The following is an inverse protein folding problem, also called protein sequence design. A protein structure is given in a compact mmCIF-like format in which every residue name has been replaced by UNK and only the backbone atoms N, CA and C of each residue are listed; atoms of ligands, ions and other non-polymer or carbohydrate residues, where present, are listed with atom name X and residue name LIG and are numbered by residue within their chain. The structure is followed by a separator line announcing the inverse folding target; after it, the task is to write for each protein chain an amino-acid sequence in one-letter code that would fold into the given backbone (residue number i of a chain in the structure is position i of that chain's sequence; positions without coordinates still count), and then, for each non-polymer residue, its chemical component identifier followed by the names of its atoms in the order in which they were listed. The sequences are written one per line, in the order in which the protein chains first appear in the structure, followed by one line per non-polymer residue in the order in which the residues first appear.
data_IF_042264889194
#
_entry.id   IF_042264889194
#
_cell.length_a   1.000
_cell.length_b   1.000
_cell.length_c   1.000
_cell.angle_alpha   90.00
_cell.angle_beta   90.00
_cell.angle_gamma   90.00
#
_symmetry.space_group_name_H-M   'P 1'
#
loop_
_entity.id
_entity.type
_entity.pdbx_description
1 polymer ?
#
# COMPACT_ATOMS: atom_id res chain seq x y z
N UNK A 1 -2.79 14.74 26.18
CA UNK A 1 -3.41 13.81 25.89
C UNK A 1 -2.39 12.93 24.53
N UNK A 2 -1.78 12.39 24.51
CA UNK A 2 -0.73 12.09 23.48
C UNK A 2 -1.24 10.94 22.55
N UNK A 3 -1.67 10.60 21.30
CA UNK A 3 -2.10 9.72 20.58
C UNK A 3 -1.46 8.71 20.40
N UNK A 4 -1.67 7.61 20.72
CA UNK A 4 -0.46 6.78 20.10
C UNK A 4 -0.52 6.01 18.13
N UNK A 5 0.80 6.19 18.50
CA UNK A 5 1.35 6.36 16.82
C UNK A 5 0.90 4.95 16.46
N UNK A 6 0.05 5.90 15.27
CA UNK A 6 -0.32 4.41 14.07
C UNK A 6 0.69 3.47 13.71
N UNK A 7 0.72 1.61 13.44
CA UNK A 7 1.87 1.59 12.57
C UNK A 7 1.19 1.11 10.77
N UNK A 8 0.58 2.82 10.62
CA UNK A 8 1.06 2.88 9.36
C UNK A 8 2.29 4.01 9.48
N UNK A 9 3.54 3.66 9.68
CA UNK A 9 4.91 4.81 8.61
C UNK A 9 5.08 5.36 10.03
N UNK A 10 4.75 5.29 11.83
CA UNK A 10 5.42 5.41 12.91
C UNK A 10 6.72 4.84 13.52
N UNK A 11 7.05 4.34 12.97
CA UNK A 11 8.70 4.93 13.56
C UNK A 11 9.76 4.85 12.90
N UNK A 12 10.63 5.72 13.47
CA UNK A 12 11.86 6.14 12.79
C UNK A 12 11.62 7.19 11.45
N UNK A 13 10.96 8.89 12.91
CA UNK A 13 11.67 9.93 11.99
C UNK A 13 13.72 9.91 12.23
N UNK A 14 14.27 9.57 11.21
CA UNK A 14 15.48 9.48 10.85
C UNK A 14 15.89 9.90 9.55
N UNK A 15 16.32 10.83 9.21
CA UNK A 15 16.96 11.71 7.82
C UNK A 15 17.98 10.60 7.57
N UNK A 16 16.76 10.17 6.16
CA UNK A 16 18.53 8.83 5.71
C UNK A 16 18.96 9.89 4.63
N UNK A 17 19.94 10.43 4.98
CA UNK A 17 20.41 10.72 3.81
C UNK A 17 21.33 9.38 2.87
N UNK A 18 20.75 9.21 2.01
CA UNK A 18 21.53 8.12 0.71
C UNK A 18 22.90 8.63 0.56
N UNK A 19 23.50 8.03 1.49
CA UNK A 19 24.86 7.57 0.73
C UNK A 19 25.30 6.61 0.15
N UNK A 20 24.71 6.04 -0.90
CA UNK A 20 25.03 4.96 -1.77
C UNK A 20 26.84 3.98 -1.10
N UNK A 21 26.71 3.79 0.44
CA UNK A 21 27.30 3.08 0.95
C UNK A 21 26.97 1.66 0.41
N UNK A 22 27.88 0.59 0.36
CA UNK A 22 27.67 -1.05 0.34
C UNK A 22 27.01 -1.34 1.53
N UNK A 23 26.03 -1.20 1.17
CA UNK A 23 26.10 -1.80 2.58
C UNK A 23 25.46 -3.16 3.19
N UNK A 24 26.64 -3.83 4.33
CA UNK A 24 26.75 -4.71 4.80
C UNK A 24 25.23 -5.13 5.29
N UNK A 25 24.23 -6.18 4.73
CA UNK A 25 23.60 -6.56 5.59
C UNK A 25 23.93 -7.68 6.04
N UNK A 26 22.76 -8.07 7.49
CA UNK A 26 23.10 -9.05 8.27
C UNK A 26 21.55 -9.20 8.43
N UNK A 27 20.71 -10.10 6.96
CA UNK A 27 19.55 -10.45 7.21
C UNK A 27 19.50 -11.33 8.57
N UNK A 28 17.95 -11.14 9.22
CA UNK A 28 18.10 -12.01 10.32
C UNK A 28 16.41 -12.22 10.07
N UNK A 29 15.82 -13.20 10.85
CA UNK A 29 14.41 -13.83 11.07
C UNK A 29 14.16 -14.19 12.05
N UNK A 30 12.76 -14.07 12.89
CA UNK A 30 12.65 -14.69 13.95
C UNK A 30 11.26 -15.22 13.78
N UNK A 31 11.25 -16.27 13.91
CA UNK A 31 9.49 -17.06 13.56
C UNK A 31 9.41 -18.08 15.04
N UNK A 32 8.00 -17.60 15.57
CA UNK A 32 7.48 -17.89 16.84
C UNK A 32 6.05 -18.98 16.21
N UNK A 33 5.78 -19.71 16.88
CA UNK A 33 4.86 -20.75 16.30
C UNK A 33 3.84 -20.51 17.69
N UNK A 34 2.96 -20.64 18.26
CA UNK A 34 2.31 -20.24 19.19
C UNK A 34 3.39 -19.49 20.33
N UNK A 35 3.83 -18.43 20.26
CA UNK A 35 3.98 -17.76 21.08
C UNK A 35 5.78 -18.34 21.18
N UNK A 36 6.38 -19.50 21.01
CA UNK A 36 7.39 -20.36 21.31
C UNK A 36 8.06 -19.83 20.29
N UNK A 37 9.17 -19.34 20.34
CA UNK A 37 10.26 -19.09 19.25
C UNK A 37 10.59 -20.30 18.86
N UNK A 38 10.57 -21.17 17.58
CA UNK A 38 11.18 -22.02 16.87
C UNK A 38 12.35 -21.55 15.88
N UNK A 39 12.69 -20.27 15.26
CA UNK A 39 14.01 -20.31 14.48
C UNK A 39 15.14 -21.16 14.48
N UNK A 40 15.54 -21.33 15.76
CA UNK A 40 16.93 -21.93 15.48
C UNK A 40 16.30 -24.21 15.20
N UNK A 41 15.29 -24.07 15.51
CA UNK A 41 14.57 -25.70 15.26
C UNK A 41 14.18 -25.40 13.42
N UNK A 42 14.06 -24.55 13.20
CA UNK A 42 13.81 -24.58 11.57
C UNK A 42 14.52 -24.17 10.71
N UNK A 43 15.73 -23.62 11.03
CA UNK A 43 16.96 -22.82 10.45
C UNK A 43 17.64 -23.67 9.45
N UNK A 44 17.84 -24.83 9.99
CA UNK A 44 18.30 -25.77 8.46
C UNK A 44 17.27 -26.39 7.92
N UNK A 45 16.05 -26.00 7.65
CA UNK A 45 15.13 -26.53 6.58
C UNK A 45 14.67 -25.27 5.92
N UNK A 46 14.91 -24.03 6.52
CA UNK A 46 14.35 -23.15 6.17
C UNK A 46 15.18 -22.44 4.66
N UNK A 47 14.18 -22.57 3.41
CA UNK A 47 14.52 -22.20 2.28
C UNK A 47 14.01 -21.16 1.82
N UNK A 48 12.89 -20.51 2.35
CA UNK A 48 12.68 -19.05 2.11
C UNK A 48 11.46 -18.51 3.42
N UNK A 49 11.58 -17.16 3.59
CA UNK A 49 10.21 -16.24 4.38
C UNK A 49 10.39 -14.79 3.72
N UNK A 50 9.13 -14.97 3.50
CA UNK A 50 8.41 -13.77 2.87
C UNK A 50 7.03 -13.16 3.61
N UNK A 51 6.90 -11.90 3.43
CA UNK A 51 6.11 -11.22 4.07
C UNK A 51 5.42 -10.51 3.02
N UNK A 52 4.21 -10.22 2.91
CA UNK A 52 3.50 -9.21 1.67
C UNK A 52 3.04 -8.41 2.52
N UNK A 53 3.16 -6.82 2.59
CA UNK A 53 1.87 -5.82 3.08
C UNK A 53 1.10 -5.42 2.00
N UNK A 54 -0.46 -5.42 2.05
CA UNK A 54 -0.61 -5.24 1.09
C UNK A 54 -1.71 -3.78 1.75
N UNK A 55 -1.55 -2.74 0.47
CA UNK A 55 -2.59 -1.25 1.21
C UNK A 55 -3.87 -1.22 1.01
N UNK A 56 -4.69 -2.16 0.68
CA UNK A 56 -6.03 -2.92 0.44
C UNK A 56 -6.28 -3.89 -0.15
N UNK A 57 -7.18 -4.30 -0.20
CA UNK A 57 -8.03 -5.74 -1.11
C UNK A 57 -7.82 -6.61 -0.62
N UNK A 58 -6.56 -7.15 -0.02
CA UNK A 58 -6.09 -8.33 0.64
C UNK A 58 -5.72 -7.95 2.10
N UNK A 59 -5.31 -9.31 2.79
CA UNK A 59 -4.92 -9.10 3.88
C UNK A 59 -3.66 -9.73 4.07
N UNK A 60 -2.38 -8.74 4.83
CA UNK A 60 -1.13 -9.37 5.01
C UNK A 60 -0.80 -10.87 4.81
N UNK A 61 0.45 -10.96 4.25
CA UNK A 61 0.44 -12.29 4.15
C UNK A 61 2.13 -12.59 4.66
N UNK A 62 2.33 -14.13 5.94
CA UNK A 62 3.40 -14.30 5.95
C UNK A 62 3.47 -15.79 5.05
N UNK A 63 4.52 -15.90 4.17
CA UNK A 63 5.28 -17.43 3.70
C UNK A 63 6.03 -17.81 3.83
N UNK A 64 5.80 -19.52 4.34
CA UNK A 64 7.41 -19.62 5.08
C UNK A 64 7.55 -21.20 4.46
N UNK A 65 8.62 -20.98 3.32
CA UNK A 65 9.53 -22.56 2.92
C UNK A 65 9.96 -23.20 3.60
N UNK A 66 9.87 -24.41 3.77
CA UNK A 66 10.49 -25.41 4.54
C UNK A 66 10.84 -26.67 3.35
N UNK A 67 12.10 -27.10 3.70
CA UNK A 67 12.72 -28.45 2.87
C UNK A 67 12.09 -29.56 3.76
N UNK A 68 11.30 -30.02 3.35
CA UNK A 68 10.69 -31.74 3.91
C UNK A 68 11.60 -32.89 3.19
N UNK A 69 12.72 -33.39 3.04
CA UNK A 69 13.44 -33.99 2.47
C UNK A 69 13.13 -35.72 3.66
N UNK A 70 12.83 -35.12 4.90
CA UNK A 70 12.68 -36.37 6.08
C UNK A 70 11.31 -36.63 6.30
N UNK A 71 10.17 -35.86 5.37
CA UNK A 71 8.87 -36.22 5.53
C UNK A 71 8.34 -35.54 7.26
N UNK A 72 8.89 -35.04 7.67
CA UNK A 72 8.73 -34.72 9.37
C UNK A 72 7.89 -33.69 9.48
N UNK A 73 7.67 -32.94 8.78
CA UNK A 73 6.72 -31.43 8.41
C UNK A 73 4.92 -31.81 7.85
N UNK A 74 5.49 -33.31 7.18
CA UNK A 74 4.10 -34.09 6.75
C UNK A 74 3.54 -34.93 7.83
N UNK A 75 4.33 -35.14 9.00
CA UNK A 75 4.03 -36.07 10.00
C UNK A 75 4.40 -35.53 11.60
N UNK A 76 4.89 -35.70 12.11
CA UNK A 76 5.58 -35.34 13.18
C UNK A 76 5.16 -33.93 13.87
N UNK A 77 6.28 -33.08 12.86
CA UNK A 77 5.83 -31.46 12.53
C UNK A 77 4.76 -30.90 11.92
N UNK A 78 3.69 -31.62 11.42
CA UNK A 78 2.29 -30.83 10.80
C UNK A 78 2.08 -29.96 11.55
N UNK A 79 2.14 -28.40 11.43
CA UNK A 79 1.01 -27.44 11.53
C UNK A 79 0.10 -27.86 11.73
N UNK A 80 -1.20 -27.18 12.12
CA UNK A 80 -2.64 -27.06 12.36
C UNK A 80 -3.26 -25.74 11.56
N UNK A 81 -4.36 -26.18 10.58
CA UNK A 81 -4.70 -24.69 9.87
C UNK A 81 -5.63 -23.68 11.37
N UNK A 82 -5.25 -22.50 11.30
CA UNK A 82 -5.69 -21.84 12.74
C UNK A 82 -4.61 -21.53 13.51
N UNK A 83 -3.30 -22.29 13.76
CA UNK A 83 -2.30 -21.94 14.90
C UNK A 83 -1.63 -20.75 14.09
N UNK A 84 -1.04 -20.04 15.27
CA UNK A 84 -0.62 -18.61 15.26
C UNK A 84 0.95 -18.79 15.22
N UNK A 85 0.87 -17.70 13.88
CA UNK A 85 2.72 -17.59 13.31
C UNK A 85 2.78 -16.14 13.89
N UNK A 86 3.70 -15.86 14.12
CA UNK A 86 4.58 -14.41 14.30
C UNK A 86 5.76 -14.47 13.52
N UNK A 87 6.35 -13.17 13.11
CA UNK A 87 7.32 -13.38 12.12
C UNK A 87 7.97 -11.43 12.68
N UNK A 88 9.25 -11.74 12.74
CA UNK A 88 10.56 -10.61 12.92
C UNK A 88 10.90 -10.95 11.58
N UNK A 89 11.14 -10.11 10.42
CA UNK A 89 11.78 -10.07 9.32
C UNK A 89 12.30 -8.45 8.90
N UNK A 90 14.09 -8.72 8.91
CA UNK A 90 14.50 -7.50 8.36
C UNK A 90 16.00 -7.50 8.39
N UNK A 91 17.00 -6.85 8.64
CA UNK A 91 18.06 -6.82 8.74
C UNK A 91 18.58 -6.01 10.17
N UNK A 92 19.81 -6.97 10.92
CA UNK A 92 20.53 -6.36 12.35
C UNK A 92 20.89 -5.13 12.30
N UNK A 93 20.91 -4.48 11.53
CA UNK A 93 21.88 -3.33 11.03
C UNK A 93 20.84 -2.07 10.80
N UNK A 94 19.79 -2.71 10.09
CA UNK A 94 18.84 -1.41 9.15
C UNK A 94 17.53 -1.78 9.85
N UNK A 95 17.31 -2.56 10.94
CA UNK A 95 16.39 -2.55 11.17
C UNK A 95 15.01 -3.81 11.12
N UNK A 96 14.67 -4.19 12.03
CA UNK A 96 14.00 -5.50 11.87
C UNK A 96 12.15 -4.90 11.54
N UNK A 97 11.12 -5.56 10.98
CA UNK A 97 9.85 -5.45 11.00
C UNK A 97 9.09 -6.39 11.83
N UNK A 98 8.63 -6.20 12.88
CA UNK A 98 8.07 -6.85 13.87
C UNK A 98 6.17 -7.16 13.06
N UNK A 99 6.02 -8.31 13.17
CA UNK A 99 4.68 -8.54 12.88
C UNK A 99 3.74 -9.06 14.31
N UNK A 100 2.35 -9.08 14.15
CA UNK A 100 1.63 -9.24 14.91
C UNK A 100 1.53 -11.02 14.83
N UNK A 101 0.32 -11.36 15.65
CA UNK A 101 0.16 -12.91 14.94
C UNK A 101 -0.81 -13.16 13.93
N UNK A 102 -0.26 -13.89 13.36
CA UNK A 102 -1.54 -14.60 12.03
C UNK A 102 -1.83 -15.72 12.31
N UNK A 103 -3.08 -15.96 11.14
CA UNK A 103 -3.10 -17.09 11.55
C UNK A 103 -3.24 -18.01 9.86
N UNK A 104 -2.71 -19.64 10.42
CA UNK A 104 -2.28 -20.49 9.33
C UNK A 104 -3.43 -20.37 8.66
N UNK A 105 -3.65 -20.19 7.83
CA UNK A 105 -4.06 -20.69 6.60
C UNK A 105 -4.65 -22.12 5.57
N UNK A 106 -3.04 -21.81 4.85
CA UNK A 106 -3.28 -22.52 4.08
C UNK A 106 -1.52 -23.11 4.25
N UNK A 107 -1.15 -24.75 4.23
CA UNK A 107 -0.53 -25.56 3.86
C UNK A 107 -0.11 -26.62 2.62
N UNK A 108 0.65 -26.04 2.26
CA UNK A 108 0.71 -26.84 0.60
C UNK A 108 1.96 -27.72 0.52
N UNK A 109 1.72 -28.70 0.07
CA UNK A 109 3.43 -29.98 -0.08
C UNK A 109 3.34 -30.28 -1.61
N UNK A 110 4.82 -30.05 -1.89
CA UNK A 110 4.97 -30.05 -3.04
C UNK A 110 6.61 -31.09 -3.50
N UNK A 111 6.19 -31.77 -4.31
CA UNK A 111 7.32 -32.96 -4.64
C UNK A 111 7.22 -32.88 -6.34
N UNK A 112 8.24 -33.16 -7.19
CA UNK A 112 9.48 -32.74 -6.57
C UNK A 112 9.93 -31.16 -6.62
N UNK A 113 10.97 -30.80 -5.69
CA UNK A 113 11.36 -31.23 -4.73
C UNK A 113 10.12 -31.45 -3.12
N UNK A 114 10.85 -32.13 -2.50
CA UNK A 114 9.97 -32.04 -1.10
C UNK A 114 10.34 -30.55 -0.18
N UNK A 115 9.04 -29.64 -0.64
CA UNK A 115 8.99 -28.42 -0.31
C UNK A 115 7.69 -28.35 0.76
N UNK A 116 7.57 -27.85 2.00
CA UNK A 116 6.31 -27.14 3.06
C UNK A 116 6.36 -26.09 2.89
N UNK A 117 4.88 -25.51 2.26
CA UNK A 117 5.08 -23.73 2.53
C UNK A 117 3.81 -23.96 3.50
N UNK A 118 4.11 -23.13 4.08
CA UNK A 118 3.21 -22.76 5.19
C UNK A 118 2.45 -20.94 5.16
N UNK A 119 1.49 -20.41 4.73
CA UNK A 119 0.80 -19.51 4.87
C UNK A 119 0.03 -19.14 5.59
N UNK A 120 0.44 -17.55 6.27
CA UNK A 120 -0.27 -17.01 7.62
C UNK A 120 -0.97 -15.71 7.06
N UNK A 121 -2.29 -15.61 7.37
CA UNK A 121 -2.80 -14.56 6.76
C UNK A 121 -3.00 -13.53 8.28
N UNK A 122 -3.26 -12.30 8.22
CA UNK A 122 -3.42 -11.28 9.28
C UNK A 122 -4.73 -11.06 9.41
N UNK A 123 -5.56 -11.30 8.57
CA UNK A 123 -7.10 -11.57 9.39
C UNK A 123 -7.43 -12.45 9.65
N UNK A 124 -7.74 -12.91 11.06
CA UNK A 124 -8.37 -14.10 11.46
C UNK A 124 -9.56 -14.59 10.76
N UNK A 125 -9.43 -16.24 10.80
CA UNK A 125 -10.94 -16.66 9.77
C UNK A 125 -11.87 -17.12 11.05
N UNK A 126 -12.25 -16.07 11.35
CA UNK A 126 -13.23 -15.87 12.50
C UNK A 126 -14.86 -16.31 11.90
N UNK A 127 -15.95 -16.66 12.15
CA UNK A 127 -17.02 -16.80 12.16
C UNK A 127 -17.91 -15.62 11.83
N UNK A 128 -17.34 -14.37 12.70
CA UNK A 128 -17.75 -12.92 12.49
C UNK A 128 -17.37 -12.32 11.22
N UNK A 129 -16.17 -12.99 10.71
CA UNK A 129 -15.93 -12.23 9.18
C UNK A 129 -16.33 -12.74 8.32
N UNK A 130 -16.82 -13.95 8.03
CA UNK A 130 -17.24 -14.84 7.39
C UNK A 130 -19.24 -14.69 6.85
N UNK A 131 -19.53 -14.44 8.06
CA UNK A 131 -21.14 -14.43 7.54
C UNK A 131 -21.30 -13.26 6.82
N UNK A 132 -22.41 -13.34 6.06
CA UNK A 132 -23.01 -12.82 5.04
C UNK A 132 -23.87 -11.61 6.15
N UNK A 133 -24.28 -10.52 5.93
CA UNK A 133 -25.31 -9.67 6.21
C UNK A 133 -26.26 -8.93 4.85
N UNK A 134 -27.70 -8.71 5.44
CA UNK A 134 -28.37 -8.03 4.77
C UNK A 134 -28.66 -6.67 5.77
N UNK A 135 -28.14 -5.31 5.51
CA UNK A 135 -28.76 -4.58 6.53
C UNK A 135 -28.41 -2.98 5.90
N UNK A 136 -29.67 -2.02 6.02
CA UNK A 136 -29.75 -0.76 6.01
C UNK A 136 -29.04 0.32 6.53
N UNK A 137 -28.26 1.63 5.92
CA UNK A 137 -27.48 2.72 6.79
C UNK A 137 -28.12 3.35 6.44
N UNK A 138 -29.00 4.23 7.26
CA UNK A 138 -29.83 5.76 6.97
C UNK A 138 -29.63 6.64 7.78
N UNK A 139 -29.78 7.84 7.52
CA UNK A 139 -29.22 9.17 8.11
C UNK A 139 -27.97 9.16 8.81
N UNK A 140 -26.72 8.55 8.02
CA UNK A 140 -25.78 8.70 9.29
C UNK A 140 -24.45 9.13 8.58
N UNK A 141 -23.58 8.75 8.94
CA UNK A 141 -22.13 9.25 8.38
C UNK A 141 -21.22 7.95 8.18
N UNK A 142 -20.28 8.33 7.19
CA UNK A 142 -19.10 7.18 6.68
C UNK A 142 -18.56 6.38 7.83
N UNK A 143 -17.97 7.59 9.16
CA UNK A 143 -17.21 7.34 9.61
C UNK A 143 -18.40 6.95 10.86
N UNK A 144 -19.62 6.87 10.96
CA UNK A 144 -20.70 6.14 12.18
C UNK A 144 -20.64 4.22 11.60
N UNK A 145 -20.86 4.44 9.90
CA UNK A 145 -20.62 3.15 9.57
C UNK A 145 -19.58 2.16 9.98
N UNK A 146 -18.58 2.58 9.78
CA UNK A 146 -17.38 2.22 9.88
C UNK A 146 -17.14 1.61 11.42
N UNK A 147 -17.60 2.56 12.11
CA UNK A 147 -17.41 2.56 13.94
C UNK A 147 -18.44 1.58 14.09
N UNK A 148 -19.65 1.29 13.63
CA UNK A 148 -20.80 0.65 14.12
C UNK A 148 -20.03 -1.31 13.61
N UNK A 149 -20.06 -1.32 12.39
CA UNK A 149 -19.10 -2.20 12.25
C UNK A 149 -17.34 -2.79 12.84
N UNK A 150 -16.98 -1.71 13.15
CA UNK A 150 -16.00 -2.01 13.76
C UNK A 150 -16.03 -2.46 15.52
N UNK A 151 -16.98 -2.04 15.88
CA UNK A 151 -17.65 -2.31 17.14
C UNK A 151 -18.45 -4.02 17.22
N UNK A 152 -18.80 -4.16 15.72
CA UNK A 152 -19.19 -5.36 15.70
C UNK A 152 -18.27 -6.72 15.56
N UNK A 153 -16.96 -6.26 15.09
CA UNK A 153 -15.76 -7.15 14.80
C UNK A 153 -15.03 -7.16 15.83
N UNK A 154 -14.85 -6.41 17.20
CA UNK A 154 -14.33 -6.44 18.13
C UNK A 154 -12.89 -5.49 18.23
N UNK A 155 -13.03 -4.71 16.97
CA UNK A 155 -11.64 -3.95 16.04
C UNK A 155 -11.63 -2.12 16.92
N UNK A 156 -10.86 -2.00 17.19
CA UNK A 156 -10.62 -0.68 17.22
C UNK A 156 -10.09 -0.02 15.56
N UNK A 157 -10.78 1.64 15.92
CA UNK A 157 -10.89 2.10 14.55
C UNK A 157 -10.04 3.00 14.28
N UNK A 158 -8.84 3.12 13.58
CA UNK A 158 -7.90 4.00 13.33
C UNK A 158 -7.82 4.78 11.57
N UNK A 159 -7.07 5.58 11.72
CA UNK A 159 -7.46 6.53 10.45
C UNK A 159 -7.91 8.11 10.29
N UNK A 160 -7.85 8.44 9.35
CA UNK A 160 -8.59 9.99 9.43
C UNK A 160 -9.91 9.77 7.81
N UNK A 161 -11.02 10.03 8.36
CA UNK A 161 -11.95 9.30 7.60
C UNK A 161 -12.69 11.08 7.51
N UNK A 162 -13.24 11.07 6.20
CA UNK A 162 -13.30 12.19 5.82
C UNK A 162 -15.27 12.21 5.92
N UNK A 163 -15.57 13.48 6.23
CA UNK A 163 -16.95 13.87 6.87
C UNK A 163 -17.89 13.63 5.25
N UNK A 164 -18.44 12.19 5.21
CA UNK A 164 -19.28 12.26 4.29
C UNK A 164 -20.72 12.16 4.98
N UNK A 165 -21.65 12.74 4.60
CA UNK A 165 -23.18 12.43 5.15
C UNK A 165 -24.02 11.09 4.34
N UNK A 166 -24.51 10.68 4.67
CA UNK A 166 -25.01 9.30 4.12
C UNK A 166 -26.23 9.43 3.88
N UNK A 167 -27.22 9.53 3.12
CA UNK A 167 -28.56 9.81 3.25
C UNK A 167 -29.05 8.14 3.26
N UNK A 168 -28.65 6.84 2.55
CA UNK A 168 -29.02 5.55 2.71
C UNK A 168 -27.77 5.41 2.01
N UNK A 169 -27.55 4.16 2.16
CA UNK A 169 -26.60 2.73 1.66
C UNK A 169 -26.59 1.46 2.10
N UNK A 170 -27.01 0.49 1.48
CA UNK A 170 -27.49 -0.66 1.55
C UNK A 170 -26.33 -2.02 1.53
N UNK A 171 -26.19 -2.60 2.65
CA UNK A 171 -25.18 -3.88 2.60
C UNK A 171 -26.11 -5.17 2.18
N UNK A 172 -26.00 -5.21 1.05
CA UNK A 172 -26.46 -6.55 0.31
C UNK A 172 -25.82 -7.90 0.40
N UNK A 173 -26.53 -8.22 1.13
CA UNK A 173 -25.64 -10.30 1.35
C UNK A 173 -24.22 -10.36 1.08
N UNK A 174 -23.44 -8.80 1.58
CA UNK A 174 -21.99 -8.95 1.29
C UNK A 174 -21.43 -9.14 3.15
N UNK A 175 -20.38 -9.82 3.33
CA UNK A 175 -19.81 -9.48 3.91
C UNK A 175 -19.05 -8.36 5.01
N UNK A 176 -19.01 -7.66 6.01
CA UNK A 176 -18.72 -6.62 6.85
C UNK A 176 -17.36 -6.55 5.79
N UNK A 177 -16.29 -7.00 5.87
CA UNK A 177 -15.03 -6.85 5.25
C UNK A 177 -15.50 -6.40 4.00
N UNK A 178 -16.07 -7.22 3.28
CA UNK A 178 -16.60 -6.65 2.12
C UNK A 178 -17.43 -5.33 1.36
N UNK A 179 -17.95 -5.27 2.49
CA UNK A 179 -18.67 -3.77 2.61
C UNK A 179 -17.67 -2.95 2.73
N UNK A 180 -17.23 -2.55 3.75
CA UNK A 180 -16.31 -1.69 4.23
C UNK A 180 -15.14 -1.62 3.09
N UNK A 181 -14.94 -2.61 2.04
CA UNK A 181 -14.16 -2.62 0.93
C UNK A 181 -14.71 -1.84 -0.06
N UNK A 182 -16.35 -2.15 -0.20
CA UNK A 182 -16.42 -1.22 -1.27
C UNK A 182 -17.20 -0.03 -0.89
N UNK A 183 -16.89 0.28 0.64
CA UNK A 183 -17.82 1.79 0.72
C UNK A 183 -16.36 2.34 0.93
N UNK A 184 -14.84 2.06 0.77
CA UNK A 184 -13.62 2.80 1.01
C UNK A 184 -13.38 3.18 -0.26
N UNK A 185 -13.91 1.85 -1.61
CA UNK A 185 -13.29 2.03 -2.79
C UNK A 185 -14.69 3.49 -3.10
N UNK A 186 -15.64 3.38 -3.22
CA UNK A 186 -16.73 4.46 -3.29
C UNK A 186 -16.09 5.34 -3.18
N UNK A 187 -15.64 6.07 -1.96
CA UNK A 187 -15.35 7.20 -1.31
C UNK A 187 -14.29 7.59 -1.18
N UNK A 188 -12.82 7.19 -1.87
CA UNK A 188 -12.03 7.23 -2.22
C UNK A 188 -11.12 7.14 -0.85
N UNK A 189 -11.45 5.74 0.31
CA UNK A 189 -10.60 5.59 1.25
C UNK A 189 -9.96 4.10 0.69
N UNK A 190 -8.71 4.04 1.77
CA UNK A 190 -8.31 2.61 1.96
C UNK A 190 -8.79 1.84 3.30
N UNK A 191 -8.64 0.60 3.06
CA UNK A 191 -9.45 -0.36 4.23
C UNK A 191 -8.56 -1.35 4.51
N UNK A 192 -8.09 -1.66 5.34
CA UNK A 192 -7.80 -3.24 5.63
C UNK A 192 -7.67 -3.19 7.55
N UNK A 193 -7.59 -4.34 8.24
CA UNK A 193 -7.37 -4.74 9.24
C UNK A 193 -6.13 -5.28 9.07
N UNK A 194 -5.47 -4.94 10.50
CA UNK A 194 -4.09 -5.63 11.28
C UNK A 194 -4.24 -5.75 12.68
N UNK A 195 -4.23 -7.08 12.99
CA UNK A 195 -4.15 -7.58 14.12
C UNK A 195 -5.79 -7.30 14.89
N UNK A 196 -6.05 -6.49 15.70
CA UNK A 196 -7.02 -5.55 16.47
C UNK A 196 -7.83 -4.51 15.94
N UNK A 197 -7.21 -4.22 14.61
CA UNK A 197 -7.25 -2.74 14.01
C UNK A 197 -8.09 -2.91 12.79
N UNK A 198 -8.72 -1.62 12.99
CA UNK A 198 -9.51 -1.65 11.63
C UNK A 198 -9.71 -0.06 10.87
N UNK A 199 -8.15 -0.18 9.81
CA UNK A 199 -7.91 0.83 9.81
C UNK A 199 -8.45 1.42 8.16
N UNK A 200 -9.21 2.86 8.40
CA UNK A 200 -10.18 3.11 7.19
C UNK A 200 -9.84 4.68 7.25
N UNK A 201 -9.09 4.83 6.04
CA UNK A 201 -7.99 6.19 5.67
C UNK A 201 -8.34 6.44 4.66
N UNK A 202 -8.84 7.98 4.62
CA UNK A 202 -9.07 8.67 3.46
C UNK A 202 -7.52 9.02 2.42
N UNK A 203 -7.99 8.75 1.02
CA UNK A 203 -6.49 8.45 0.31
C UNK A 203 -5.71 9.73 -0.11
N UNK A 204 -6.27 11.08 0.13
CA UNK A 204 -5.93 12.20 0.15
C UNK A 204 -5.10 12.44 1.33
N UNK A 205 -5.06 12.02 2.34
CA UNK A 205 -4.24 12.19 3.37
C UNK A 205 -3.09 11.04 3.52
N UNK A 206 -3.51 9.92 2.69
CA UNK A 206 -1.95 8.71 2.31
C UNK A 206 -1.04 9.58 1.54
N UNK A 207 -1.55 10.35 0.55
CA UNK A 207 -0.67 11.36 -0.64
C UNK A 207 -0.06 12.35 -0.05
N UNK A 208 -0.70 13.05 0.86
CA UNK A 208 -0.22 14.11 0.79
C UNK A 208 1.03 14.01 2.54
N UNK A 209 1.28 12.89 2.86
CA UNK A 209 2.30 12.27 3.77
C UNK A 209 4.04 12.48 3.56
N UNK A 210 4.60 12.70 4.28
CA UNK A 210 5.95 13.21 3.59
C UNK A 210 6.56 11.63 3.51
N UNK A 211 7.58 11.85 2.45
CA UNK A 211 8.07 10.99 2.06
C UNK A 211 9.04 10.16 3.42
N UNK A 212 8.98 8.88 3.28
CA UNK A 212 9.78 8.29 4.11
C UNK A 212 10.93 7.74 3.87
N UNK A 213 11.36 7.93 2.39
CA UNK A 213 12.99 7.56 2.29
C UNK A 213 12.80 8.03 0.79
N UNK A 214 13.76 8.58 0.25
CA UNK A 214 14.50 9.49 -1.56
C UNK A 214 14.77 7.96 -2.02
N UNK A 215 14.37 7.67 -2.82
CA UNK A 215 15.61 6.88 -3.79
C UNK A 215 15.90 7.09 -5.29
N UNK A 216 17.48 6.27 -5.32
CA UNK A 216 17.72 7.01 -6.56
C UNK A 216 17.95 5.91 -7.69
N UNK A 217 18.23 5.89 -8.80
CA UNK A 217 18.31 4.81 -9.63
C UNK A 217 19.46 3.93 -9.08
N UNK A 218 20.40 4.05 -8.66
CA UNK A 218 21.69 3.39 -8.09
C UNK A 218 21.02 2.53 -6.67
N UNK A 219 20.14 3.04 -6.00
CA UNK A 219 19.26 2.27 -4.78
C UNK A 219 18.48 0.87 -5.10
N UNK A 220 18.39 0.67 -6.81
CA UNK A 220 17.14 0.35 -7.24
C UNK A 220 18.02 -0.73 -7.94
N UNK A 221 17.59 -2.20 -7.75
CA UNK A 221 18.03 -3.14 -8.26
C UNK A 221 17.61 -3.45 -9.77
N UNK A 222 16.52 -3.55 -9.66
CA UNK A 222 15.73 -3.43 -11.10
C UNK A 222 14.16 -2.66 -10.91
N UNK A 223 13.82 -1.74 -11.43
CA UNK A 223 12.59 -0.83 -12.01
C UNK A 223 11.91 -1.54 -13.33
N UNK A 224 10.35 -1.43 -13.26
CA UNK A 224 9.63 -0.88 -14.29
C UNK A 224 8.54 -0.12 -14.00
N UNK A 225 8.92 0.93 -14.42
CA UNK A 225 7.83 2.32 -14.54
C UNK A 225 6.98 2.38 -15.78
N UNK A 226 5.68 2.93 -15.49
CA UNK A 226 4.59 2.74 -16.73
C UNK A 226 4.16 4.18 -16.29
N UNK A 227 3.17 4.90 -17.55
CA UNK A 227 2.48 5.99 -18.01
C UNK A 227 1.66 5.73 -19.03
N UNK A 228 0.28 5.33 -18.19
CA UNK A 228 -0.63 4.87 -18.84
C UNK A 228 -1.83 6.12 -19.62
N UNK A 229 -2.08 6.16 -20.07
CA UNK A 229 -3.61 7.06 -20.98
C UNK A 229 -4.48 5.74 -20.77
N UNK A 230 -4.57 4.80 -21.18
CA UNK A 230 -5.92 3.76 -20.77
C UNK A 230 -6.48 3.52 -19.66
N UNK A 231 -7.82 3.41 -19.33
CA UNK A 231 -8.23 3.78 -18.30
C UNK A 231 -8.51 4.94 -17.28
N UNK A 232 -7.39 6.39 -17.99
CA UNK A 232 -7.69 7.25 -17.29
C UNK A 232 -8.29 8.45 -17.60
N UNK A 233 -9.96 8.23 -17.35
CA UNK A 233 -11.05 9.32 -17.97
C UNK A 233 -10.38 10.59 -17.80
N UNK A 234 -10.87 11.38 -18.77
CA UNK A 234 -10.85 12.78 -18.90
C UNK A 234 -12.04 13.75 -17.76
N UNK A 235 -13.34 12.66 -17.65
CA UNK A 235 -14.21 13.27 -16.06
C UNK A 235 -15.07 12.09 -16.09
N UNK A 236 -15.54 12.01 -14.82
CA UNK A 236 -16.48 11.56 -14.13
C UNK A 236 -17.73 12.19 -14.00
N UNK A 237 -18.39 11.22 -14.73
CA UNK A 237 -20.11 12.17 -14.81
C UNK A 237 -21.09 10.77 -13.76
N UNK A 238 -21.54 11.21 -12.87
CA UNK A 238 -22.22 10.20 -12.21
C UNK A 238 -23.70 11.19 -12.25
N UNK A 239 -24.57 10.30 -12.19
CA UNK A 239 -26.24 10.35 -12.45
C UNK A 239 -26.84 9.53 -11.94
N UNK A 240 -28.11 9.81 -11.48
CA UNK A 240 -28.43 9.65 -10.53
C UNK A 240 -30.54 9.85 -10.52
N UNK A 241 -31.45 9.54 -10.00
CA UNK A 241 -32.79 10.06 -10.03
C UNK A 241 -33.15 10.20 -8.90
N UNK A 242 -33.81 11.13 -8.78
CA UNK A 242 -34.30 12.33 -7.29
C UNK A 242 -35.67 11.63 -7.36
N UNK A 243 -36.42 10.90 -6.97
CA UNK A 243 -37.88 10.36 -6.92
C UNK A 243 -38.55 11.38 -5.98
N UNK A 244 -38.03 12.28 -5.30
CA UNK A 244 -38.72 13.26 -4.56
C UNK A 244 -38.85 14.39 -4.92
N UNK A 245 -38.19 15.04 -6.04
CA UNK A 245 -37.91 16.34 -6.93
C UNK A 245 -38.39 15.78 -8.33
N UNK A 246 -38.94 14.37 -8.81
CA UNK A 246 -38.76 14.05 -9.82
C UNK A 246 -37.84 14.24 -10.90
N UNK A 247 -36.15 14.97 -10.41
CA UNK A 247 -35.63 15.29 -11.90
C UNK A 247 -34.46 14.56 -11.66
N UNK A 248 -33.68 14.01 -12.10
CA UNK A 248 -32.33 13.26 -12.72
C UNK A 248 -31.10 14.27 -12.50
N UNK A 249 -30.23 13.65 -11.21
CA UNK A 249 -29.15 14.61 -11.05
C UNK A 249 -28.19 13.95 -11.26
N UNK A 250 -26.89 15.04 -12.16
CA UNK A 250 -25.92 14.61 -12.96
C UNK A 250 -25.02 15.24 -12.14
N UNK A 251 -23.94 15.06 -11.53
CA UNK A 251 -22.54 15.56 -11.50
C UNK A 251 -21.28 15.07 -12.46
N UNK A 252 -20.59 16.07 -12.82
CA UNK A 252 -19.38 15.95 -13.83
C UNK A 252 -18.65 16.54 -13.44
N UNK A 253 -17.45 15.89 -12.81
CA UNK A 253 -16.06 15.91 -11.99
C UNK A 253 -14.96 16.16 -13.13
N UNK A 254 -13.95 16.58 -13.78
CA UNK A 254 -12.85 16.70 -14.65
C UNK A 254 -11.71 16.72 -13.66
N UNK A 255 -10.97 15.36 -14.80
CA UNK A 255 -9.32 15.09 -14.14
C UNK A 255 -8.76 16.35 -14.08
N UNK A 256 -7.49 16.33 -13.41
CA UNK A 256 -6.25 17.64 -13.25
C UNK A 256 -5.22 16.62 -13.48
N UNK A 257 -4.41 17.32 -14.30
CA UNK A 257 -3.11 17.02 -15.52
C UNK A 257 -2.40 16.70 -13.93
N UNK A 258 -1.66 15.35 -13.89
CA UNK A 258 -0.91 14.89 -13.09
C UNK A 258 0.33 15.41 -12.48
N UNK A 259 0.93 16.38 -13.69
CA UNK A 259 2.09 16.73 -14.28
C UNK A 259 1.51 18.33 -14.35
N UNK A 260 2.15 19.55 -13.90
CA UNK A 260 2.37 21.07 -14.13
C UNK A 260 2.52 21.16 -15.82
N UNK A 261 1.66 21.77 -16.38
CA UNK A 261 2.07 22.25 -17.89
C UNK A 261 1.69 20.66 -18.88
N UNK A 262 1.35 19.51 -18.23
CA UNK A 262 1.14 18.28 -18.76
C UNK A 262 -0.55 18.65 -19.41
N UNK A 263 -0.46 17.62 -20.43
CA UNK A 263 -1.76 17.41 -21.61
C UNK A 263 -2.24 16.72 -20.84
N UNK A 264 -4.00 17.06 -20.25
CA UNK A 264 -4.84 16.00 -19.43
C UNK A 264 -4.52 14.63 -20.32
N UNK A 265 -5.04 13.99 -19.47
CA UNK A 265 -5.26 12.34 -19.92
C UNK A 265 -6.09 12.70 -21.22
N UNK A 266 -5.69 12.35 -22.57
CA UNK A 266 -6.46 12.46 -24.03
C UNK A 266 -6.95 11.53 -24.06
N UNK A 267 -7.51 10.39 -23.71
CA UNK A 267 -7.98 9.43 -23.87
C UNK A 267 -9.68 9.81 -24.26
N UNK A 268 -10.33 10.76 -23.93
CA UNK A 268 -11.52 11.39 -24.51
C UNK A 268 -12.69 10.81 -23.22
N UNK A 269 -12.07 9.61 -22.83
CA UNK A 269 -13.05 8.71 -22.16
C UNK A 269 -13.97 9.51 -20.98
N UNK A 270 -14.83 9.01 -21.06
CA UNK A 270 -15.88 9.48 -19.67
C UNK A 270 -16.51 8.40 -18.90
N UNK A 271 -16.13 8.50 -17.31
CA UNK A 271 -16.32 7.29 -16.29
C UNK A 271 -17.75 7.54 -16.12
N UNK A 272 -18.55 6.86 -16.51
CA UNK A 272 -20.48 6.73 -16.09
C UNK A 272 -20.46 5.80 -14.65
N UNK A 273 -20.57 6.80 -13.91
CA UNK A 273 -21.36 5.92 -12.72
C UNK A 273 -22.79 6.77 -12.30
N UNK A 274 -23.55 5.32 -12.03
CA UNK A 274 -24.51 5.44 -11.57
C UNK A 274 -24.88 5.68 -10.03
N UNK A 275 -25.98 6.95 -9.50
CA UNK A 275 -25.89 6.83 -7.83
C UNK A 275 -27.14 5.82 -7.47
N UNK A 276 -26.92 5.03 -6.53
CA UNK A 276 -28.01 4.27 -6.26
C UNK A 276 -28.81 5.01 -5.36
N UNK A 277 -30.16 4.42 -5.41
CA UNK A 277 -31.92 5.18 -4.88
C UNK A 277 -31.30 5.62 -3.85
N UNK A 278 -31.67 6.58 -3.37
CA UNK A 278 -31.33 7.39 -1.92
C UNK A 278 -30.46 8.13 -1.43
N UNK A 279 -29.56 8.22 -2.65
CA UNK A 279 -27.57 8.79 -2.31
C UNK A 279 -28.47 10.28 -2.29
N UNK A 280 -27.37 10.81 -1.58
CA UNK A 280 -27.33 12.32 -0.88
C UNK A 280 -26.47 13.24 -2.28
N UNK A 281 -26.71 14.37 -2.50
CA UNK A 281 -26.11 15.14 -3.71
C UNK A 281 -24.68 14.76 -3.20
N UNK A 282 -23.99 14.81 -1.60
CA UNK A 282 -22.88 14.91 -1.02
C UNK A 282 -22.30 13.37 -1.42
N UNK A 283 -23.15 12.67 -1.85
CA UNK A 283 -22.54 11.18 -1.84
C UNK A 283 -22.60 10.95 -3.00
N UNK A 284 -23.09 11.48 -3.69
CA UNK A 284 -22.57 11.27 -4.92
C UNK A 284 -21.19 12.46 -5.50
N UNK A 285 -21.17 13.34 -5.44
CA UNK A 285 -19.85 14.12 -5.29
C UNK A 285 -18.88 13.62 -4.83
N UNK A 286 -19.08 12.98 -3.74
CA UNK A 286 -17.72 12.55 -2.91
C UNK A 286 -17.37 10.73 -3.54
N UNK A 287 -18.32 9.88 -4.56
CA UNK A 287 -18.14 9.64 -5.29
C UNK A 287 -17.50 9.53 -6.78
N UNK A 288 -17.84 10.70 -7.55
CA UNK A 288 -17.34 11.29 -8.38
C UNK A 288 -15.74 11.69 -8.09
N UNK A 289 -15.82 12.32 -7.05
CA UNK A 289 -14.32 12.71 -6.77
C UNK A 289 -13.31 11.48 -6.56
N UNK A 290 -13.44 10.43 -5.82
CA UNK A 290 -12.86 8.90 -5.55
C UNK A 290 -13.07 8.33 -6.67
N UNK A 291 -13.63 8.41 -7.86
CA UNK A 291 -13.71 7.54 -8.62
C UNK A 291 -12.37 8.30 -9.86
N UNK A 292 -12.67 9.56 -10.09
CA UNK A 292 -11.22 10.29 -10.94
C UNK A 292 -10.10 10.01 -9.87
N UNK A 293 -10.02 9.78 -9.00
CA UNK A 293 -8.77 9.84 -7.90
C UNK A 293 -7.90 9.19 -7.89
N UNK A 294 -8.80 7.57 -8.29
CA UNK A 294 -8.46 6.31 -8.20
C UNK A 294 -8.03 5.98 -9.10
N UNK A 295 -8.22 6.77 -10.59
CA UNK A 295 -8.02 6.71 -11.79
C UNK A 295 -6.75 7.38 -12.54
N UNK A 296 -7.23 8.43 -12.22
CA UNK A 296 -5.52 9.24 -12.12
C UNK A 296 -4.34 8.61 -11.40
N UNK A 297 -4.75 8.18 -10.07
CA UNK A 297 -3.70 7.61 -9.54
C UNK A 297 -3.00 5.83 -10.05
N UNK A 298 -3.92 5.31 -10.79
CA UNK A 298 -3.37 4.63 -11.62
C UNK A 298 -2.63 4.98 -12.97
N UNK A 299 -2.51 6.22 -13.63
CA UNK A 299 -1.86 6.52 -14.63
C UNK A 299 -0.41 6.55 -14.44
N UNK A 300 0.42 6.82 -13.57
CA UNK A 300 1.62 6.14 -13.09
C UNK A 300 2.41 5.30 -12.28
N UNK A 301 2.26 4.28 -12.49
CA UNK A 301 2.78 3.04 -11.48
C UNK A 301 3.57 2.29 -12.32
N UNK A 302 4.08 1.66 -11.23
CA UNK A 302 5.41 0.60 -11.63
C UNK A 302 5.57 -0.27 -10.39
N UNK A 303 6.40 -0.98 -10.42
CA UNK A 303 7.22 -1.46 -9.55
C UNK A 303 8.90 -1.83 -9.43
N UNK A 304 9.67 -1.93 -8.51
CA UNK A 304 10.83 -1.78 -8.42
C UNK A 304 11.07 -2.80 -6.85
N UNK A 305 12.95 -3.22 -7.26
CA UNK A 305 12.79 -4.35 -6.10
C UNK A 305 14.57 -3.68 -5.86
N UNK A 306 14.47 -4.08 -4.55
CA UNK A 306 16.04 -3.62 -3.60
C UNK A 306 16.85 -4.32 -2.95
N UNK A 307 17.51 -3.80 -2.50
CA UNK A 307 17.98 -4.88 -1.68
C UNK A 307 16.84 -4.51 0.03
N UNK A 308 16.72 -5.31 0.59
CA UNK A 308 16.06 -5.73 1.64
C UNK A 308 15.71 -4.69 2.79
N UNK A 309 15.02 -3.17 2.64
CA UNK A 309 14.40 -2.40 3.56
C UNK A 309 13.16 -2.61 4.53
N UNK A 310 12.99 -3.08 5.41
CA UNK A 310 12.20 -3.64 6.47
C UNK A 310 11.12 -2.08 6.85
N UNK A 311 11.98 -0.89 6.67
CA UNK A 311 11.44 0.18 6.78
C UNK A 311 10.10 0.26 5.80
N UNK A 312 9.76 0.07 4.62
CA UNK A 312 9.15 0.73 3.41
C UNK A 312 7.96 -0.66 3.76
N UNK A 313 7.05 -0.05 4.07
CA UNK A 313 5.90 -0.77 4.42
C UNK A 313 4.55 0.09 3.35
N UNK A 314 3.22 -1.25 3.02
CA UNK A 314 2.14 -0.62 2.32
C UNK A 314 1.52 0.91 2.88
N UNK A 315 1.09 1.88 2.35
CA UNK A 315 0.36 2.89 2.59
C UNK A 315 1.54 4.00 3.15
N UNK A 316 3.00 4.12 2.82
CA UNK A 316 3.69 4.77 2.74
C UNK A 316 4.28 5.69 1.78
N UNK A 317 5.06 6.89 1.41
CA UNK A 317 5.06 7.70 0.25
C UNK A 317 6.73 7.26 0.40
N UNK A 318 6.97 7.27 -0.72
CA UNK A 318 8.31 7.11 -1.42
C UNK A 318 8.67 8.26 -2.44
N UNK A 319 9.64 8.85 -2.54
CA UNK A 319 10.46 9.73 -3.53
C UNK A 319 11.09 9.33 -4.60
N UNK A 320 10.87 9.06 -5.51
CA UNK A 320 12.01 8.72 -6.93
C UNK A 320 12.28 10.23 -7.37
N UNK A 321 14.03 10.05 -7.44
CA UNK A 321 14.62 11.57 -7.85
C UNK A 321 15.24 11.01 -8.92
N UNK A 322 16.06 11.51 -9.87
CA UNK A 322 16.67 11.28 -10.69
C UNK A 322 16.38 9.94 -12.01
N UNK A 323 14.83 9.72 -12.01
CA UNK A 323 13.64 9.04 -12.77
C UNK A 323 13.48 10.01 -13.61
N UNK A 324 13.73 11.52 -14.13
CA UNK A 324 13.16 12.62 -15.44
C UNK A 324 11.66 12.50 -15.12
N UNK A 325 10.82 12.36 -15.95
CA UNK A 325 9.56 12.34 -16.15
C UNK A 325 8.68 11.39 -14.85
N UNK A 326 9.16 10.27 -14.31
CA UNK A 326 9.01 9.46 -13.47
C UNK A 326 9.25 10.12 -12.61
N UNK A 327 10.44 10.96 -12.21
CA UNK A 327 10.64 12.02 -10.28
C UNK A 327 9.28 12.05 -10.23
N UNK A 328 9.12 11.78 -8.86
CA UNK A 328 8.10 12.11 -7.93
C UNK A 328 7.49 11.33 -6.78
N UNK A 329 6.45 11.72 -5.83
CA UNK A 329 6.73 10.94 -4.79
C UNK A 329 5.33 9.54 -4.95
N UNK A 330 5.74 8.87 -5.01
CA UNK A 330 4.75 7.43 -4.90
C UNK A 330 4.17 7.33 -3.56
N UNK A 331 2.89 6.90 -3.60
CA UNK A 331 2.81 5.70 -2.41
C UNK A 331 2.88 4.02 -2.52
N UNK A 332 3.27 3.36 -2.09
CA UNK A 332 3.55 2.17 -1.74
C UNK A 332 2.20 1.49 -1.87
N UNK A 333 1.65 1.03 -2.78
CA UNK A 333 0.50 -0.25 -2.73
C UNK A 333 0.79 -1.34 -2.67
N UNK A 334 1.81 -2.55 -2.35
CA UNK A 334 2.26 -3.40 -1.81
C UNK A 334 3.83 -3.75 -1.44
N UNK A 335 4.08 -4.01 -0.48
CA UNK A 335 5.71 -3.78 -0.17
C UNK A 335 5.61 -5.88 -0.06
N UNK A 336 6.75 -6.53 -0.62
CA UNK A 336 7.07 -8.30 -0.31
C UNK A 336 8.45 -7.89 -0.01
N UNK A 337 9.15 -8.25 1.24
CA UNK A 337 10.00 -8.37 2.15
C UNK A 337 10.15 -9.63 1.59
N UNK A 338 11.68 -10.17 1.44
CA UNK A 338 11.68 -11.97 1.40
C UNK A 338 13.00 -12.23 1.66
N UNK A 339 13.75 -13.05 3.01
CA UNK A 339 15.08 -13.78 2.85
C UNK A 339 14.93 -14.82 2.28
N UNK A 340 15.87 -15.41 1.46
CA UNK A 340 16.26 -16.88 0.78
C UNK A 340 17.30 -17.41 1.53
N UNK A 341 17.66 -18.48 1.46
CA UNK A 341 18.58 -18.93 1.56
C UNK A 341 19.46 -18.84 0.44
N UNK A 342 21.17 -18.23 1.03
CA UNK A 342 21.76 -17.99 0.23
C UNK A 342 21.43 -16.81 -0.72
N UNK A 343 20.26 -16.28 -0.72
CA UNK A 343 19.74 -15.16 -1.77
C UNK A 343 19.76 -13.97 -0.71
N UNK A 344 19.64 -13.60 0.47
CA UNK A 344 19.75 -12.17 0.85
C UNK A 344 18.45 -11.73 1.53
N UNK A 345 18.37 -10.37 1.26
CA UNK A 345 17.11 -9.87 1.73
C UNK A 345 16.88 -8.96 0.85
N UNK A 346 15.77 -9.25 0.46
CA UNK A 346 15.09 -8.42 -0.83
C UNK A 346 13.89 -7.40 -0.51
N UNK A 347 13.75 -6.42 -1.03
CA UNK A 347 12.31 -5.88 -0.96
C UNK A 347 11.91 -5.56 -2.58
N UNK A 348 10.41 -5.92 -2.35
CA UNK A 348 9.75 -5.22 -3.87
C UNK A 348 8.28 -4.79 -3.10
N UNK A 349 8.30 -3.70 -4.36
CA UNK A 349 7.62 -2.72 -3.98
C UNK A 349 6.60 -2.39 -4.88
N UNK A 350 5.30 -2.77 -5.09
CA UNK A 350 4.41 -1.54 -5.87
C UNK A 350 4.68 -0.17 -5.75
N UNK A 351 4.47 0.34 -6.40
CA UNK A 351 3.89 2.08 -6.64
C UNK A 351 3.19 2.67 -7.36
N UNK A 352 2.26 3.43 -7.26
CA UNK A 352 1.61 4.51 -7.95
C UNK A 352 1.98 6.05 -7.96
N UNK A 353 2.36 6.90 -8.40
CA UNK A 353 2.17 8.39 -8.36
C UNK A 353 1.40 9.14 -7.95
N UNK A 354 1.59 9.84 -6.75
CA UNK A 354 0.74 10.48 -6.00
C UNK A 354 0.72 11.89 -6.31
N UNK A 355 2.25 12.23 -6.57
CA UNK A 355 2.59 13.84 -6.89
C UNK A 355 3.66 13.59 -7.77
N UNK A 356 3.92 14.47 -8.86
CA UNK A 356 4.92 14.95 -9.78
C UNK A 356 6.17 16.11 -9.23
N UNK A 357 6.96 15.31 -9.04
CA UNK A 357 8.72 16.30 -8.46
C UNK A 357 9.38 16.03 -9.44
N UNK A 358 9.24 17.46 -10.76
CA UNK A 358 10.63 17.28 -10.94
C UNK A 358 11.81 17.09 -10.53
N UNK A 359 13.18 16.49 -11.31
CA UNK A 359 14.17 16.66 -11.16
C UNK A 359 15.01 17.90 -10.91
N UNK A 360 15.85 18.94 -9.99
CA UNK A 360 16.29 19.64 -10.37
C UNK A 360 17.02 19.66 -11.46
N UNK A 361 17.19 20.75 -12.13
CA UNK A 361 17.84 20.89 -13.06
C UNK A 361 19.68 21.01 -13.14
N UNK A 362 20.26 19.95 -13.48
CA UNK A 362 21.71 20.16 -13.31
C UNK A 362 22.15 21.28 -12.89
N UNK A 363 22.76 21.73 -11.66
CA UNK A 363 23.71 23.63 -11.46
C UNK A 363 24.28 23.00 -12.97
N UNK A 364 24.55 24.92 -13.30
CA UNK A 364 25.66 24.25 -14.14
C UNK A 364 26.51 24.69 -13.30
N UNK A 365 27.16 23.95 -13.45
CA UNK A 365 28.96 23.91 -12.75
C UNK A 365 29.53 25.42 -13.41
N UNK A 366 29.47 26.36 -13.11
CA UNK A 366 29.72 27.72 -13.29
C UNK A 366 31.09 27.42 -13.73
N UNK A 367 31.28 27.51 -15.31
CA UNK A 367 31.82 27.68 -16.17
C UNK A 367 32.90 28.66 -15.75
N UNK A 368 34.57 28.72 -15.17
CA UNK A 368 35.55 29.45 -14.80
C UNK A 368 36.08 30.25 -16.41
N UNK A 369 35.39 31.62 -15.94
CA UNK A 369 35.59 32.26 -17.10
C UNK A 369 37.36 32.25 -17.02
N UNK A 370 37.80 32.01 -18.31
CA UNK A 370 39.21 32.39 -18.63
C UNK A 370 39.43 33.74 -18.46
N UNK A 371 40.42 34.31 -17.44
CA UNK A 371 40.90 35.12 -17.30
C UNK A 371 41.29 36.03 -18.58
N UNK A 372 41.16 36.87 -19.26
CA UNK A 372 41.52 37.87 -20.44
C UNK A 372 42.63 38.45 -19.74
N UNK A 373 43.97 38.09 -20.54
CA UNK A 373 45.18 38.57 -20.17
C UNK A 373 45.05 40.00 -21.07
N UNK A 374 45.07 41.53 -20.29
CA UNK A 374 45.29 42.75 -20.15
C UNK A 374 46.74 42.34 -21.27
N UNK A 375 46.70 42.62 -23.03
CA UNK A 375 48.24 42.97 -23.15
C UNK A 375 48.31 44.43 -23.23
N UNK A 376 49.48 44.59 -22.54
CA UNK A 376 50.01 45.89 -22.07
C UNK A 376 50.98 46.09 -23.49
N UNK A 377 50.24 46.83 -24.29
CA UNK A 377 51.27 47.74 -25.51
C UNK A 377 51.57 48.64 -25.07
N UNK A 378 53.69 48.25 -25.00
CA UNK A 378 54.11 49.43 -24.72
C UNK A 378 54.82 49.81 -26.53
N UNK A 379 54.33 51.20 -26.53
CA UNK A 379 54.82 51.61 -27.65
C UNK A 379 55.32 53.35 -26.99
N UNK A 380 56.70 53.13 -27.15
CA UNK A 380 57.88 54.49 -27.26
C UNK A 380 57.05 55.67 -27.85
#
# INVERSE_FOLDING_TARGET
MQMPNLHLGALLSGSLNSTASHLVTLPKVIIKYEQKDITSDIQPYLLSVSYTDYLEGQSDEVQVELEDVDGRWRQKWYPEQGDKISLEIGDQINGMLKLGSMELAEIEYQHPPSVITLKALSTGITKSNRTQRGRAYEHTTLADIVRRIARRLHLKVTGTIRHIPIERVTQYQERDVEFLTRLAKEYGHTFKIVGRQLVFQANDALAEQKPVAVLLPEDIKNFRLRDLIKGVPQEAVVSGYDAKRKTTRRTRRRSKALRPGGKRASSGDTLKIVANRGESQAQVNARADAALANAQQSQVAGNFSMVGNAKLVAGQVVQLKGFGKFSGKYLVKQARHEIRRGGGFTSDLEVKMVEYVPDEPPQATAATQPKKQAAKNANS
#
